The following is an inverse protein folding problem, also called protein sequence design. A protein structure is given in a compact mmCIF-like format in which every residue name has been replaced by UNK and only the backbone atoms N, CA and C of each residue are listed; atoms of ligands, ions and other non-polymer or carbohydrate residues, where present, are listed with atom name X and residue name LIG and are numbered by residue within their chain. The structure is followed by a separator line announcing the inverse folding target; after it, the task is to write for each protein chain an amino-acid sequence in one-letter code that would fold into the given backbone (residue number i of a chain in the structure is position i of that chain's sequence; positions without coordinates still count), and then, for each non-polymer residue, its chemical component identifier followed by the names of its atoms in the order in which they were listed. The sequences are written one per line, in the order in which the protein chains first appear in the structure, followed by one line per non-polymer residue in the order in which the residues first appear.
data_IF_711680989581
#
_entry.id   IF_711680989581
#
_cell.length_a   1.000
_cell.length_b   1.000
_cell.length_c   1.000
_cell.angle_alpha   90.00
_cell.angle_beta   90.00
_cell.angle_gamma   90.00
#
_symmetry.space_group_name_H-M   'P 1'
#
loop_
_entity.id
_entity.type
_entity.pdbx_description
1 polymer ?
#
# COMPACT_ATOMS: atom_id res chain seq x y z
N UNK A 1 7.47 28.39 -18.13
CA UNK A 1 6.77 27.27 -17.00
C UNK A 1 6.22 26.41 -17.36
N UNK A 2 5.44 26.30 -18.72
CA UNK A 2 5.06 24.82 -19.91
C UNK A 2 5.75 23.90 -19.86
N UNK A 3 6.73 23.91 -20.24
CA UNK A 3 7.07 22.12 -20.44
C UNK A 3 7.41 21.51 -18.84
N UNK A 4 7.58 22.19 -18.07
CA UNK A 4 7.69 21.37 -16.91
C UNK A 4 6.37 20.08 -16.53
N UNK A 5 4.77 21.32 -16.65
CA UNK A 5 3.65 20.41 -16.76
C UNK A 5 3.63 18.88 -17.48
N UNK A 6 4.04 19.05 -18.88
CA UNK A 6 4.17 18.23 -19.70
C UNK A 6 4.61 17.12 -19.62
N UNK A 7 6.00 17.37 -18.74
CA UNK A 7 6.71 15.83 -18.35
C UNK A 7 5.78 15.50 -17.28
N UNK A 8 5.48 15.65 -16.40
CA UNK A 8 4.99 15.42 -15.31
C UNK A 8 3.63 14.43 -15.45
N UNK A 9 2.91 14.29 -16.67
CA UNK A 9 1.61 13.96 -17.38
C UNK A 9 1.89 13.26 -18.54
N UNK A 10 3.28 12.72 -18.68
CA UNK A 10 3.61 11.26 -20.13
C UNK A 10 3.77 10.38 -19.80
N UNK A 11 3.69 10.17 -18.18
CA UNK A 11 3.63 8.69 -17.76
C UNK A 11 2.06 8.56 -17.68
N UNK A 12 1.97 7.98 -19.46
CA UNK A 12 0.19 7.20 -19.23
C UNK A 12 0.46 5.94 -18.62
N UNK A 13 -0.20 5.32 -17.78
CA UNK A 13 -0.20 3.90 -17.48
C UNK A 13 -0.40 2.94 -18.60
N UNK A 14 0.61 2.37 -18.80
CA UNK A 14 0.12 1.36 -19.98
C UNK A 14 -0.82 0.48 -20.38
N UNK A 15 -1.55 0.44 -21.28
CA UNK A 15 -3.16 0.02 -20.96
C UNK A 15 -2.96 -1.38 -20.86
N UNK A 16 -2.23 -2.43 -20.36
CA UNK A 16 -2.14 -4.13 -19.83
C UNK A 16 -2.18 -3.62 -18.64
N UNK A 17 -1.26 -2.63 -17.83
CA UNK A 17 -1.57 -2.09 -16.58
C UNK A 17 -3.01 -1.97 -16.08
N UNK A 18 -3.53 -1.13 -16.90
CA UNK A 18 -5.08 -0.80 -16.11
C UNK A 18 -5.65 -1.47 -16.33
N UNK A 19 -5.40 -2.73 -17.41
CA UNK A 19 -6.67 -3.79 -17.60
C UNK A 19 -6.54 -4.91 -16.61
N UNK A 20 -4.93 -4.85 -15.93
CA UNK A 20 -4.53 -5.38 -14.32
C UNK A 20 -5.14 -5.26 -13.55
N UNK A 21 -5.05 -3.64 -13.53
CA UNK A 21 -5.83 -2.94 -12.50
C UNK A 21 -7.38 -3.50 -12.30
N UNK A 22 -7.96 -3.26 -13.87
CA UNK A 22 -9.18 -3.27 -13.41
C UNK A 22 -9.65 -5.04 -13.56
N UNK A 23 -9.05 -5.89 -13.20
CA UNK A 23 -8.89 -7.44 -13.35
C UNK A 23 -8.70 -7.75 -12.16
N UNK A 24 -7.70 -6.81 -10.87
CA UNK A 24 -7.62 -6.93 -9.79
C UNK A 24 -9.09 -6.43 -9.02
N UNK A 25 -9.42 -5.66 -9.09
CA UNK A 25 -10.90 -4.85 -8.57
C UNK A 25 -11.81 -5.90 -8.90
N UNK A 26 -12.02 -6.17 -10.05
CA UNK A 26 -13.39 -6.88 -10.76
C UNK A 26 -12.89 -8.54 -9.31
N UNK A 27 -11.56 -9.20 -9.52
CA UNK A 27 -10.98 -10.30 -8.67
C UNK A 27 -11.59 -10.11 -6.82
N UNK A 28 -11.48 -8.67 -6.79
CA UNK A 28 -11.80 -8.81 -5.00
C UNK A 28 -13.32 -8.83 -5.17
N UNK A 29 -14.19 -7.94 -5.90
CA UNK A 29 -15.39 -7.76 -5.57
C UNK A 29 -16.35 -8.66 -5.99
N UNK A 30 -15.37 -9.60 -6.79
CA UNK A 30 -16.17 -11.36 -7.06
C UNK A 30 -15.58 -12.53 -6.28
N UNK A 31 -14.57 -12.26 -5.12
CA UNK A 31 -14.19 -12.83 -4.27
C UNK A 31 -15.64 -13.44 -3.04
N UNK A 32 -16.35 -12.12 -2.59
CA UNK A 32 -17.64 -12.13 -1.87
C UNK A 32 -18.32 -13.42 -2.92
N UNK A 33 -18.53 -13.66 -3.89
CA UNK A 33 -19.25 -14.86 -4.36
C UNK A 33 -18.32 -15.98 -4.40
N UNK A 34 -17.62 -16.49 -4.57
CA UNK A 34 -16.32 -17.31 -4.63
C UNK A 34 -15.05 -16.95 -4.45
N UNK A 35 -14.33 -17.75 -3.28
CA UNK A 35 -12.57 -17.27 -3.30
C UNK A 35 -12.21 -17.45 -4.04
N UNK A 36 -12.84 -18.37 -5.16
CA UNK A 36 -11.37 -18.39 -6.72
C UNK A 36 -11.32 -17.70 -7.45
N UNK A 37 -12.22 -16.16 -7.15
CA UNK A 37 -11.93 -14.96 -7.73
C UNK A 37 -10.59 -14.56 -7.66
N UNK A 38 -10.25 -14.79 -6.62
CA UNK A 38 -9.15 -14.15 -6.10
C UNK A 38 -7.91 -15.08 -6.88
N UNK A 39 -7.86 -15.51 -7.60
CA UNK A 39 -7.19 -15.86 -8.59
C UNK A 39 -7.05 -15.09 -9.69
N UNK A 40 -8.15 -14.42 -9.70
CA UNK A 40 -7.99 -13.21 -10.87
C UNK A 40 -7.55 -12.10 -10.62
N UNK A 41 -7.21 -11.96 -9.14
CA UNK A 41 -6.82 -10.90 -8.73
C UNK A 41 -5.07 -11.05 -8.85
N UNK A 42 -4.78 -12.43 -8.12
CA UNK A 42 -3.33 -12.56 -8.63
C UNK A 42 -2.88 -12.53 -10.05
N UNK A 43 -3.96 -13.07 -11.21
CA UNK A 43 -3.71 -12.86 -12.41
C UNK A 43 -3.35 -11.30 -13.13
N UNK A 44 -4.05 -10.64 -12.49
CA UNK A 44 -4.57 -9.25 -12.83
C UNK A 44 -3.03 -8.57 -12.62
N UNK A 45 -2.94 -8.75 -10.84
CA UNK A 45 -1.86 -8.39 -10.37
C UNK A 45 -0.38 -8.72 -11.30
N UNK A 46 0.17 -10.01 -11.28
CA UNK A 46 0.82 -10.60 -11.71
C UNK A 46 1.36 -10.62 -13.31
N UNK A 47 0.04 -10.88 -14.21
CA UNK A 47 -0.11 -11.40 -15.64
C UNK A 47 0.48 -10.14 -16.44
N UNK A 48 0.66 -9.19 -16.27
CA UNK A 48 1.14 -7.98 -16.88
C UNK A 48 2.57 -7.44 -16.49
N UNK A 49 3.26 -8.12 -15.80
CA UNK A 49 4.59 -8.32 -15.36
C UNK A 49 5.36 -9.80 -16.36
N UNK A 50 4.43 -10.41 -16.00
CA UNK A 50 4.34 -12.19 -16.63
C UNK A 50 4.80 -11.98 -18.31
N UNK A 51 3.33 -11.20 -18.66
CA UNK A 51 3.86 -10.91 -20.09
C UNK A 51 4.48 -10.02 -20.92
N UNK A 52 5.07 -9.33 -19.58
CA UNK A 52 6.36 -8.57 -20.43
C UNK A 52 7.68 -9.22 -20.29
N UNK A 53 7.93 -10.03 -18.97
CA UNK A 53 9.19 -10.66 -19.38
C UNK A 53 9.61 -11.59 -20.33
N UNK A 54 8.04 -12.62 -20.86
CA UNK A 54 8.06 -13.25 -22.11
C UNK A 54 8.23 -12.92 -23.33
N UNK A 55 8.49 -11.35 -23.17
CA UNK A 55 8.93 -10.41 -24.34
C UNK A 55 7.73 -10.18 -25.25
N UNK A 56 6.46 -10.65 -24.60
CA UNK A 56 4.85 -10.67 -25.39
C UNK A 56 4.72 -8.97 -25.27
N UNK A 57 4.53 -7.64 -24.36
CA UNK A 57 4.48 -6.50 -24.02
C UNK A 57 5.53 -6.01 -23.79
N UNK A 58 6.14 -4.67 -24.72
CA UNK A 58 7.47 -4.08 -24.78
C UNK A 58 6.99 -2.24 -24.64
N UNK A 59 5.53 -2.56 -23.55
CA UNK A 59 5.72 -1.01 -23.50
C UNK A 59 5.86 -0.34 -22.47
N UNK A 60 7.57 -0.85 -21.73
CA UNK A 60 8.44 0.26 -20.85
C UNK A 60 9.39 0.46 -21.12
N UNK A 61 9.80 1.77 -20.87
CA UNK A 61 11.21 1.96 -20.94
C UNK A 61 12.02 1.07 -20.17
N UNK A 62 13.49 1.44 -19.86
CA UNK A 62 14.24 0.86 -19.42
C UNK A 62 14.45 1.31 -18.06
N UNK A 63 13.94 2.30 -17.87
CA UNK A 63 13.82 3.55 -16.42
C UNK A 63 12.85 2.70 -15.38
N UNK A 64 11.46 2.22 -15.70
CA UNK A 64 10.50 1.71 -15.32
C UNK A 64 10.32 0.06 -15.29
N UNK A 65 11.49 -0.52 -16.28
CA UNK A 65 11.80 -1.87 -15.90
C UNK A 65 12.59 -2.48 -14.90
N UNK A 66 13.54 -1.28 -14.73
CA UNK A 66 14.77 -1.16 -13.44
C UNK A 66 14.04 -1.13 -12.19
N UNK A 67 13.07 0.05 -12.46
CA UNK A 67 12.60 0.40 -11.11
C UNK A 67 11.35 -0.79 -10.46
N UNK A 68 11.02 -1.38 -11.62
CA UNK A 68 10.22 -2.52 -10.96
C UNK A 68 11.06 -3.50 -10.58
N UNK A 69 12.05 -4.14 -10.82
CA UNK A 69 12.80 -4.97 -10.37
C UNK A 69 13.47 -4.77 -9.82
N UNK A 70 14.17 -3.64 -9.28
CA UNK A 70 14.42 -3.57 -7.62
C UNK A 70 13.19 -3.20 -6.59
N UNK A 71 12.37 -2.94 -6.77
CA UNK A 71 10.79 -3.06 -5.87
C UNK A 71 10.45 -4.54 -6.11
N UNK A 72 10.80 -5.74 -6.90
CA UNK A 72 10.38 -7.09 -6.87
C UNK A 72 11.61 -7.77 -5.83
N UNK A 73 13.04 -6.92 -5.72
CA UNK A 73 14.05 -7.25 -5.10
C UNK A 73 13.90 -6.99 -3.46
N UNK A 74 13.47 -5.68 -3.27
CA UNK A 74 12.78 -5.36 -1.46
C UNK A 74 11.96 -6.00 -1.42
N UNK A 75 10.74 -6.22 -2.03
CA UNK A 75 9.81 -6.99 -1.41
C UNK A 75 10.36 -8.39 -1.54
N UNK A 76 11.13 -8.83 -2.02
CA UNK A 76 11.77 -10.57 -1.95
C UNK A 76 12.87 -10.74 -0.23
N UNK A 77 13.10 -9.37 -0.12
CA UNK A 77 14.00 -9.36 1.22
C UNK A 77 13.05 -8.84 1.91
N UNK A 78 12.25 -8.17 2.16
CA UNK A 78 11.71 -7.44 3.18
C UNK A 78 10.47 -8.32 3.56
N UNK A 79 10.37 -9.12 2.53
CA UNK A 79 9.21 -10.88 3.48
C UNK A 79 9.70 -11.73 3.09
N UNK A 80 10.92 -12.07 3.02
CA UNK A 80 11.77 -13.18 3.61
C UNK A 80 12.47 -12.87 5.08
N UNK A 81 12.98 -12.05 5.23
CA UNK A 81 13.75 -11.61 6.11
C UNK A 81 11.98 -11.08 7.53
N UNK A 82 10.65 -10.51 7.31
CA UNK A 82 9.61 -10.87 7.93
C UNK A 82 9.36 -12.27 8.25
N UNK A 83 9.26 -12.94 7.13
CA UNK A 83 9.19 -14.81 7.18
C UNK A 83 9.98 -15.40 8.31
N UNK A 84 11.39 -15.10 7.99
CA UNK A 84 11.76 -15.54 9.50
C UNK A 84 11.82 -15.31 10.26
N UNK A 85 11.87 -13.88 11.18
CA UNK A 85 11.53 -13.38 12.14
C UNK A 85 10.17 -13.88 12.63
N UNK A 86 8.95 -14.22 12.02
CA UNK A 86 8.07 -14.55 12.56
C UNK A 86 8.00 -15.80 12.76
N UNK A 87 8.36 -17.17 11.75
CA UNK A 87 8.83 -18.06 12.07
C UNK A 87 9.64 -18.51 13.24
N UNK A 88 10.79 -17.61 13.53
CA UNK A 88 11.67 -17.38 15.02
C UNK A 88 10.56 -17.31 16.08
N UNK A 89 9.82 -16.11 16.22
CA UNK A 89 8.62 -16.12 17.03
C UNK A 89 7.59 -16.48 17.83
N UNK A 90 7.19 -16.87 16.20
CA UNK A 90 6.31 -18.33 16.75
C UNK A 90 6.78 -19.74 17.31
N UNK A 91 8.51 -19.81 17.01
CA UNK A 91 8.67 -20.96 17.32
C UNK A 91 9.51 -20.81 19.12
N UNK A 92 9.87 -19.56 18.86
CA UNK A 92 10.13 -19.41 20.47
C UNK A 92 9.19 -18.89 20.99
N UNK A 93 7.87 -18.71 21.29
CA UNK A 93 6.83 -18.80 22.11
C UNK A 93 5.84 -19.70 22.18
N UNK A 94 6.19 -20.84 21.31
CA UNK A 94 5.18 -22.22 21.25
C UNK A 94 3.99 -21.59 20.96
N UNK A 95 4.02 -21.10 20.05
CA UNK A 95 2.50 -20.84 19.38
C UNK A 95 1.79 -21.10 18.81
N UNK A 96 0.85 -22.31 18.35
CA UNK A 96 0.32 -22.92 17.29
C UNK A 96 -0.24 -21.99 16.61
N UNK A 97 -0.15 -21.85 15.15
CA UNK A 97 -0.71 -21.67 14.60
C UNK A 97 -2.74 -22.13 14.35
N UNK A 98 -3.15 -21.45 14.73
CA UNK A 98 -4.52 -21.58 14.22
C UNK A 98 -5.00 -22.50 13.26
N UNK A 99 -5.18 -21.08 12.35
CA UNK A 99 -5.17 -21.35 10.92
C UNK A 99 -4.41 -20.19 10.07
N UNK A 100 -3.58 -21.96 9.14
CA UNK A 100 -1.99 -21.43 7.95
C UNK A 100 -2.63 -20.52 7.18
N UNK A 101 -4.10 -20.56 6.92
CA UNK A 101 -4.68 -19.65 5.81
C UNK A 101 -4.18 -18.02 5.95
N UNK A 102 -4.54 -17.92 7.33
CA UNK A 102 -4.25 -16.41 7.90
C UNK A 102 -2.64 -15.43 7.48
N UNK A 103 -1.50 -16.75 7.57
CA UNK A 103 0.04 -16.57 7.58
C UNK A 103 0.07 -16.56 6.47
N UNK A 104 -0.13 -17.38 5.16
CA UNK A 104 -0.13 -17.05 3.56
C UNK A 104 -0.84 -15.43 3.32
N UNK A 105 -1.78 -15.22 4.03
CA UNK A 105 -2.32 -14.19 3.68
C UNK A 105 -1.62 -12.99 4.41
N UNK A 106 -1.02 -13.02 5.16
CA UNK A 106 -0.06 -12.03 5.76
C UNK A 106 0.99 -11.77 4.91
N UNK A 107 1.57 -12.95 4.55
CA UNK A 107 2.95 -13.02 3.77
C UNK A 107 2.73 -12.37 2.70
N UNK A 108 1.92 -12.62 1.99
CA UNK A 108 1.20 -12.24 0.38
C UNK A 108 0.75 -10.64 0.80
N UNK A 109 0.03 -10.22 1.24
CA UNK A 109 -0.08 -8.94 1.76
C UNK A 109 1.64 -8.25 2.01
N UNK A 110 2.59 -8.57 2.90
CA UNK A 110 3.45 -7.85 2.91
C UNK A 110 4.56 -8.09 1.82
N UNK A 111 4.66 -9.25 1.03
CA UNK A 111 5.49 -8.96 0.10
C UNK A 111 4.73 -7.84 -1.00
N UNK A 112 3.00 -7.82 -1.15
CA UNK A 112 2.65 -6.82 -2.43
C UNK A 112 2.42 -5.21 -1.90
N UNK A 113 2.42 -5.65 -0.59
CA UNK A 113 2.42 -3.87 0.47
C UNK A 113 4.19 -3.22 0.16
N UNK A 114 5.19 -3.85 0.10
CA UNK A 114 6.49 -3.88 -0.49
C UNK A 114 6.89 -3.34 -0.92
N UNK A 115 6.16 -4.27 -2.43
CA UNK A 115 6.74 -4.08 -3.68
C UNK A 115 6.00 -2.80 -4.12
N UNK A 116 4.53 -2.45 -3.74
CA UNK A 116 3.78 -1.45 -4.25
C UNK A 116 4.41 -0.17 -3.70
N UNK A 117 4.85 0.01 -2.25
CA UNK A 117 5.08 0.98 -1.83
C UNK A 117 6.96 1.45 -2.34
N UNK A 118 7.67 -0.18 -2.92
CA UNK A 118 8.93 0.56 -3.39
C UNK A 118 8.88 1.04 -4.98
N UNK A 119 8.02 0.51 -5.48
CA UNK A 119 7.57 0.55 -7.22
C UNK A 119 7.52 2.00 -7.03
N UNK A 120 6.00 2.74 -6.08
CA UNK A 120 6.13 3.75 -6.47
C UNK A 120 6.72 4.91 -6.10
N UNK A 121 7.86 4.58 -5.11
CA UNK A 121 8.54 5.33 -4.49
C UNK A 121 9.62 6.00 -5.71
N UNK A 122 10.21 4.50 -6.11
CA UNK A 122 11.31 4.86 -7.03
C UNK A 122 10.69 5.32 -7.81
N UNK A 123 9.40 5.09 -8.94
CA UNK A 123 9.15 5.71 -9.98
C UNK A 123 8.64 7.10 -9.79
N UNK A 124 8.06 7.84 -8.59
CA UNK A 124 7.57 9.06 -8.51
C UNK A 124 8.43 10.00 -7.40
N UNK A 125 9.01 9.17 -7.01
CA UNK A 125 9.97 9.97 -5.66
C UNK A 125 8.99 10.19 -4.40
N UNK A 126 9.62 10.34 -3.48
CA UNK A 126 8.85 10.10 -2.25
C UNK A 126 7.61 10.97 -1.89
N UNK A 127 7.77 12.27 -2.29
CA UNK A 127 6.96 13.41 -1.88
C UNK A 127 5.50 12.93 -3.23
N UNK A 128 6.06 13.04 -4.38
CA UNK A 128 4.52 12.22 -5.31
C UNK A 128 3.87 10.93 -4.84
N UNK A 129 4.65 10.07 -4.67
CA UNK A 129 4.12 8.62 -4.11
C UNK A 129 3.58 8.63 -2.73
N UNK A 130 4.07 9.41 -1.67
CA UNK A 130 3.13 9.76 -0.63
C UNK A 130 2.38 9.73 -0.68
N UNK A 131 2.07 10.78 -1.35
CA UNK A 131 1.10 12.09 -1.81
C UNK A 131 -0.15 10.89 -2.08
N UNK A 132 -0.01 10.54 -3.55
CA UNK A 132 -1.01 9.85 -4.03
C UNK A 132 -1.17 8.25 -3.54
N UNK A 133 -0.40 7.31 -2.43
CA UNK A 133 -0.53 6.50 -1.84
C UNK A 133 -1.89 6.79 -0.71
N UNK A 134 -1.86 7.77 -0.24
CA UNK A 134 -2.46 8.37 1.17
C UNK A 134 -3.74 8.84 0.51
N UNK A 135 -3.98 9.48 -0.57
CA UNK A 135 -5.44 9.75 -1.41
C UNK A 135 -5.81 8.44 -1.79
N UNK A 136 -5.44 7.71 -2.45
CA UNK A 136 -5.14 6.13 -2.44
C UNK A 136 -6.03 5.31 -1.51
N UNK A 137 -5.65 5.92 -0.36
CA UNK A 137 -5.79 5.22 0.51
C UNK A 137 -7.09 5.68 1.48
N UNK A 138 -7.18 7.06 0.89
CA UNK A 138 -8.31 7.75 2.08
C UNK A 138 -9.55 7.56 0.85
N UNK A 139 -9.45 7.49 -0.56
CA UNK A 139 -10.69 7.06 -1.58
C UNK A 139 -10.96 5.50 -1.20
N UNK A 140 -10.00 4.78 -0.95
CA UNK A 140 -10.49 3.43 -0.63
C UNK A 140 -11.18 3.27 0.59
N UNK A 141 -10.91 3.85 1.70
CA UNK A 141 -11.58 4.11 2.80
C UNK A 141 -12.92 4.65 2.47
N UNK A 142 -12.95 5.87 2.08
CA UNK A 142 -13.93 6.66 1.95
C UNK A 142 -15.28 5.99 1.32
N UNK A 143 -14.69 4.86 0.15
CA UNK A 143 -15.63 4.29 -0.49
C UNK A 143 -15.90 3.26 0.31
N UNK A 144 -15.33 2.33 0.90
CA UNK A 144 -16.19 1.09 2.33
C UNK A 144 -16.59 2.05 3.57
N UNK A 145 -16.75 3.22 3.83
CA UNK A 145 -17.11 4.05 4.70
C UNK A 145 -18.81 4.36 4.36
N UNK A 146 -18.82 4.87 2.71
CA UNK A 146 -20.01 5.11 2.39
C UNK A 146 -20.75 4.28 2.08
N UNK A 147 -20.46 2.90 1.71
CA UNK A 147 -20.87 1.36 1.29
C UNK A 147 -21.83 0.93 2.93
N UNK A 148 -20.78 1.46 3.51
CA UNK A 148 -21.23 0.81 5.45
C UNK A 148 -22.13 1.74 6.03
N UNK A 149 -22.44 3.14 5.37
CA UNK A 149 -23.35 3.92 6.43
C UNK A 149 -24.73 4.02 5.97
N UNK A 150 -25.18 3.17 5.13
CA UNK A 150 -26.48 3.28 5.00
C UNK A 150 -27.66 4.37 4.46
N UNK A 151 -28.61 4.71 4.58
CA UNK A 151 -29.37 5.50 3.87
C UNK A 151 -29.45 6.83 4.63
N UNK A 152 -28.80 6.43 5.90
CA UNK A 152 -28.67 7.64 6.50
C UNK A 152 -27.93 8.94 6.17
N UNK A 153 -28.30 10.12 5.82
CA UNK A 153 -27.07 11.80 5.64
C UNK A 153 -26.39 11.48 6.20
N UNK A 154 -26.36 11.28 7.75
CA UNK A 154 -25.85 11.80 8.82
C UNK A 154 -24.66 10.25 8.97
N UNK A 155 -24.87 9.59 8.80
CA UNK A 155 -24.20 8.39 8.79
C UNK A 155 -23.10 8.50 7.61
N UNK A 156 -23.22 9.22 6.91
CA UNK A 156 -22.52 9.04 5.25
C UNK A 156 -21.26 10.42 5.99
N UNK A 157 -21.38 11.57 6.91
CA UNK A 157 -20.80 12.38 6.69
C UNK A 157 -20.00 11.85 8.73
N UNK A 158 -20.26 11.54 9.33
CA UNK A 158 -19.76 10.52 10.44
C UNK A 158 -18.34 8.58 9.83
N UNK A 159 -19.26 8.13 8.89
CA UNK A 159 -18.23 6.95 8.45
C UNK A 159 -17.21 7.90 7.75
N UNK A 160 -17.43 9.12 6.93
CA UNK A 160 -16.02 9.67 6.35
C UNK A 160 -15.21 10.04 7.14
N UNK A 161 -15.24 10.99 8.61
CA UNK A 161 -14.64 11.20 9.13
C UNK A 161 -13.05 10.72 9.28
N UNK A 162 -13.03 9.02 9.17
CA UNK A 162 -11.71 8.67 9.33
C UNK A 162 -10.92 8.61 8.11
N UNK A 163 -11.79 9.18 7.33
CA UNK A 163 -10.74 9.11 5.61
C UNK A 163 -9.89 10.55 5.90
N UNK A 164 -10.30 11.64 6.46
CA UNK A 164 -9.94 12.78 6.12
C UNK A 164 -8.52 12.96 6.16
N UNK A 165 -8.18 12.81 7.38
CA UNK A 165 -6.53 12.20 8.15
C UNK A 165 -5.59 12.16 6.62
N UNK A 166 -6.17 11.03 5.88
CA UNK A 166 -5.54 10.72 4.96
C UNK A 166 -5.37 11.78 3.88
N UNK A 167 -6.76 12.38 3.72
CA UNK A 167 -5.90 13.58 2.48
C UNK A 167 -5.89 15.16 2.97
N UNK A 168 -5.82 14.78 4.12
CA UNK A 168 -4.92 16.29 5.15
C UNK A 168 -3.48 15.75 4.75
N UNK A 169 -3.23 14.81 4.80
CA UNK A 169 -1.77 14.71 4.97
C UNK A 169 -0.85 14.27 3.67
N UNK A 170 -1.72 13.92 2.80
CA UNK A 170 -1.71 13.81 1.51
C UNK A 170 -1.43 15.28 0.65
N UNK A 171 -2.20 16.58 1.10
CA UNK A 171 -2.15 17.89 0.88
C UNK A 171 -0.80 18.09 1.66
N UNK A 172 -0.55 18.15 2.94
CA UNK A 172 1.02 18.13 3.75
C UNK A 172 1.67 17.74 3.39
N UNK A 173 1.77 16.38 2.88
CA UNK A 173 2.86 15.74 2.19
C UNK A 173 3.67 16.46 0.94
N UNK A 174 2.13 17.21 0.30
CA UNK A 174 2.85 18.07 -0.72
C UNK A 174 3.15 19.17 -0.23
N UNK A 175 2.75 20.45 0.83
CA UNK A 175 3.96 21.53 0.63
C UNK A 175 4.64 21.22 1.91
N UNK A 176 4.65 20.41 2.92
CA UNK A 176 6.17 20.17 4.32
C UNK A 176 5.97 19.05 4.02
N UNK A 177 6.72 18.11 3.66
CA UNK A 177 6.87 16.89 3.31
C UNK A 177 7.44 16.33 4.59
N UNK A 178 8.22 16.97 5.14
CA UNK A 178 9.66 16.69 6.50
C UNK A 178 8.14 16.69 7.78
N UNK A 179 7.32 17.84 7.47
CA UNK A 179 6.54 17.48 8.67
C UNK A 179 5.47 16.62 8.63
N UNK A 180 4.79 16.70 7.32
CA UNK A 180 4.18 15.04 6.79
C UNK A 180 4.51 13.76 7.22
N UNK A 181 5.87 13.72 6.84
CA UNK A 181 6.06 12.59 7.21
C UNK A 181 6.70 12.09 9.05
N UNK A 182 6.96 13.11 9.58
CA UNK A 182 7.05 13.10 11.06
C UNK A 182 5.76 12.86 12.06
N UNK A 183 4.53 13.67 11.01
CA UNK A 183 3.24 13.20 11.82
C UNK A 183 2.64 11.93 11.20
N UNK A 184 3.14 11.50 10.13
CA UNK A 184 2.77 9.58 9.54
C UNK A 184 2.81 9.18 10.66
N UNK A 185 4.27 9.01 10.67
CA UNK A 185 5.16 8.56 11.80
C UNK A 185 4.17 8.60 13.40
N UNK A 186 4.36 9.20 13.67
CA UNK A 186 3.33 9.70 15.12
C UNK A 186 2.16 9.28 14.85
N UNK A 187 1.01 9.46 13.91
CA UNK A 187 0.12 8.88 13.49
C UNK A 187 -0.46 7.29 13.99
N UNK A 188 0.95 6.94 13.30
CA UNK A 188 1.32 5.19 13.11
C UNK A 188 1.15 4.78 14.34
N UNK A 189 2.47 5.46 14.94
CA UNK A 189 2.37 5.14 16.55
C UNK A 189 1.61 5.05 17.78
N UNK A 190 0.61 5.98 17.72
CA UNK A 190 -0.52 6.56 18.44
C UNK A 190 -1.41 5.48 17.66
N UNK A 191 -1.86 5.17 16.56
CA UNK A 191 -2.20 4.41 15.85
C UNK A 191 -2.21 3.03 16.85
N UNK A 192 -1.28 2.43 17.05
CA UNK A 192 -0.85 1.05 17.04
C UNK A 192 -0.93 1.08 18.53
N UNK A 193 -0.80 1.83 19.54
CA UNK A 193 -0.68 2.16 21.08
C UNK A 193 -2.60 1.86 21.13
N UNK A 194 -3.06 3.03 20.21
CA UNK A 194 -5.02 3.16 20.88
C UNK A 194 -5.31 1.70 20.49
N UNK A 195 -5.29 1.29 19.27
CA UNK A 195 -5.43 -0.28 18.34
C UNK A 195 -5.54 -1.17 19.60
N UNK A 196 -4.48 -0.87 20.20
CA UNK A 196 -3.94 -2.21 21.67
C UNK A 196 -3.50 -3.24 20.39
N UNK A 197 -2.36 -2.53 19.56
CA UNK A 197 -2.18 -4.30 18.50
C UNK A 197 -0.81 -4.46 18.68
N UNK A 198 0.06 -4.24 20.39
CA UNK A 198 0.47 -5.19 20.99
C UNK A 198 0.05 -6.47 21.56
N UNK A 199 -1.41 -6.11 21.90
CA UNK A 199 -2.23 -6.90 22.91
C UNK A 199 -2.68 -8.08 21.93
N UNK A 200 -2.29 -9.21 21.80
CA UNK A 200 -2.46 -10.33 21.25
C UNK A 200 -4.36 -10.87 21.93
N UNK A 201 -4.71 -10.16 22.63
CA UNK A 201 -6.19 -10.71 23.26
C UNK A 201 -7.11 -10.29 22.47
N UNK A 202 -6.99 -8.84 22.04
CA UNK A 202 -8.47 -8.37 21.47
C UNK A 202 -9.31 -8.84 19.92
N UNK A 203 -7.66 -9.00 19.01
CA UNK A 203 -8.14 -9.19 17.71
C UNK A 203 -7.53 -10.29 16.82
N UNK A 204 -8.17 -11.58 17.53
CA UNK A 204 -8.12 -12.65 16.82
C UNK A 204 -6.68 -13.58 16.57
N UNK A 205 -5.55 -13.13 17.47
CA UNK A 205 -4.38 -13.51 17.47
C UNK A 205 -2.98 -12.83 17.02
N UNK A 206 -1.52 -12.89 17.38
CA UNK A 206 -0.63 -12.34 16.48
C UNK A 206 -0.54 -12.46 15.13
N UNK A 207 -0.98 -13.24 14.67
CA UNK A 207 -0.52 -12.85 13.02
C UNK A 207 -2.33 -12.20 12.44
N UNK A 208 -3.00 -12.24 12.84
CA UNK A 208 -4.05 -11.31 12.35
C UNK A 208 -4.04 -9.76 12.52
N UNK A 209 -3.26 -9.65 14.21
CA UNK A 209 -2.84 -8.20 14.35
C UNK A 209 -2.02 -7.58 13.68
N UNK A 210 -1.30 -8.52 13.75
CA UNK A 210 0.30 -7.88 12.32
C UNK A 210 -0.40 -7.77 11.24
N UNK A 211 -1.25 -8.71 10.81
CA UNK A 211 -1.45 -7.78 9.08
C UNK A 211 -2.36 -6.74 9.45
N UNK A 212 -3.43 -6.72 10.26
CA UNK A 212 -4.56 -5.33 10.08
C UNK A 212 -3.40 -4.23 10.81
N UNK A 213 -2.43 -4.25 11.62
CA UNK A 213 -0.92 -3.53 11.33
C UNK A 213 -0.32 -2.93 10.65
N UNK A 214 0.41 -4.43 9.56
CA UNK A 214 0.52 -3.61 9.13
C UNK A 214 -0.27 -2.99 7.66
N UNK A 215 -1.41 -3.40 7.37
CA UNK A 215 -1.99 -2.62 6.26
C UNK A 215 -2.44 -1.48 6.78
N UNK A 216 -2.36 -0.93 7.48
CA UNK A 216 -3.33 0.46 8.39
C UNK A 216 -2.18 1.36 8.80
N UNK A 217 -0.81 0.57 9.35
CA UNK A 217 0.25 1.61 10.02
C UNK A 217 1.48 1.23 8.62
N UNK A 218 1.41 0.50 8.26
CA UNK A 218 2.46 0.23 6.72
C UNK A 218 2.38 1.55 5.89
N UNK A 219 1.70 1.91 5.14
CA UNK A 219 1.35 2.85 4.49
C UNK A 219 1.86 4.59 5.28
N UNK A 220 1.33 4.16 6.40
CA UNK A 220 2.01 5.46 7.16
C UNK A 220 3.18 5.44 7.26
N UNK A 221 4.01 4.66 7.78
CA UNK A 221 5.43 4.50 8.45
C UNK A 221 6.14 4.29 7.19
N UNK A 222 5.85 3.77 5.91
CA UNK A 222 6.79 3.78 4.75
C UNK A 222 7.04 4.90 4.16
N UNK A 223 5.54 5.50 4.03
CA UNK A 223 5.49 7.01 3.16
C UNK A 223 6.46 7.76 4.34
N UNK A 224 5.94 7.72 5.60
CA UNK A 224 6.41 8.70 6.73
C UNK A 224 7.99 8.73 6.45
N UNK A 225 9.02 7.39 6.84
CA UNK A 225 10.42 7.53 6.70
C UNK A 225 10.98 7.56 4.82
N UNK A 226 10.04 7.82 3.83
CA UNK A 226 10.25 8.13 3.13
C UNK A 226 10.41 9.68 2.82
N UNK A 227 9.41 10.62 3.20
CA UNK A 227 9.71 11.74 3.52
C UNK A 227 10.32 12.47 4.30
N UNK A 228 10.61 12.14 5.57
CA UNK A 228 11.70 12.35 6.42
C UNK A 228 13.07 12.28 5.76
N UNK A 229 13.34 11.25 4.90
CA UNK A 229 14.73 11.14 4.24
C UNK A 229 14.92 12.09 3.02
N UNK A 230 13.78 12.28 2.40
CA UNK A 230 13.96 13.05 1.40
C UNK A 230 14.62 14.62 1.95
N UNK A 231 15.40 14.72 1.01
CA UNK A 231 16.04 16.53 1.05
C UNK A 231 15.23 17.74 1.59
N UNK A 232 15.29 19.18 1.88
CA UNK A 232 15.13 19.64 1.22
C UNK A 232 14.85 19.94 -0.53
N UNK A 233 14.02 19.91 -1.22
CA UNK A 233 13.89 20.06 -2.55
C UNK A 233 14.96 21.28 -2.77
N UNK A 234 15.80 21.38 -3.79
CA UNK A 234 16.21 22.25 -4.73
C UNK A 234 15.03 23.37 -4.62
N UNK A 235 15.43 24.73 -4.88
CA UNK A 235 14.63 25.74 -5.28
C UNK A 235 13.93 25.59 -6.51
N UNK A 236 15.05 25.04 -7.25
CA UNK A 236 14.40 24.96 -9.56
C UNK A 236 12.97 23.84 -9.27
N UNK A 237 12.54 23.39 -8.56
CA UNK A 237 11.10 23.02 -8.67
C UNK A 237 9.69 23.42 -7.86
N UNK A 238 9.98 24.71 -7.51
CA UNK A 238 8.86 25.32 -6.95
C UNK A 238 8.22 26.24 -8.12
#
# INVERSE_FOLDING_TARGET
MAPVIERLWQGRPATATMVGAVVVVAGFLLAKVSWWFFALAGVGACGPGILRELGVLRDKDEFARRAEQRAGYHAFLATGLFGFVLVALVRATKSELKNPGELATLMLAMLWFTWLLSSLLTFWGARKASARLLLGFGVAWLSFALADAGDEPLGWLMSSLPALPYFVLAGLAWRWPRVAGALMVVVAAVMYVAFGYYSNERMGGLIVNTGVALMLCGPLVGCGVALLRAGPAAPEEA
#
